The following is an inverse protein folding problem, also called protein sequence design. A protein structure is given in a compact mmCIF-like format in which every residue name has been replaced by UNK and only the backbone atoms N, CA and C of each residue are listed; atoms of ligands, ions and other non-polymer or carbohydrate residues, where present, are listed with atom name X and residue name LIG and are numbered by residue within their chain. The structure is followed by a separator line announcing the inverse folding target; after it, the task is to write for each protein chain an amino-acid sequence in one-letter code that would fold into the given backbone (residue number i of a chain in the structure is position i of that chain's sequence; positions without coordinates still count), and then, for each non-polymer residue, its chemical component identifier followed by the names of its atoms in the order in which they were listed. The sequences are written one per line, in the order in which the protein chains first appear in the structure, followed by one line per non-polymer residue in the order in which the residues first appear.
data_IF_940270584403
#
_entry.id   IF_940270584403
#
_cell.length_a   1.000
_cell.length_b   1.000
_cell.length_c   1.000
_cell.angle_alpha   90.00
_cell.angle_beta   90.00
_cell.angle_gamma   90.00
#
_symmetry.space_group_name_H-M   'P 1'
#
loop_
_entity.id
_entity.type
_entity.pdbx_description
1 polymer ?
#
# COMPACT_ATOMS: atom_id res chain seq x y z
N UNK A 1 -12.22 -24.21 -46.47
CA UNK A 1 -12.86 -24.19 -45.25
C UNK A 1 -12.17 -22.80 -44.23
N UNK A 2 -11.70 -21.87 -44.73
CA UNK A 2 -11.39 -20.67 -44.17
C UNK A 2 -12.21 -19.74 -43.93
N UNK A 3 -13.60 -19.23 -44.51
CA UNK A 3 -13.91 -18.00 -44.27
C UNK A 3 -15.86 -17.98 -43.85
N UNK A 4 -15.51 -18.19 -43.03
CA UNK A 4 -16.74 -18.42 -42.39
C UNK A 4 -16.89 -18.11 -40.82
N UNK A 5 -15.63 -17.97 -40.34
CA UNK A 5 -15.55 -17.56 -38.71
C UNK A 5 -15.51 -15.97 -38.46
N UNK A 6 -15.02 -15.17 -39.39
CA UNK A 6 -14.72 -13.35 -39.54
C UNK A 6 -15.95 -12.91 -39.43
N UNK A 7 -17.30 -13.30 -39.43
CA UNK A 7 -18.74 -13.21 -39.76
C UNK A 7 -19.06 -12.61 -38.45
N UNK A 8 -18.89 -13.60 -37.41
CA UNK A 8 -20.08 -14.20 -36.16
C UNK A 8 -19.41 -12.58 -35.05
N UNK A 9 -17.82 -11.99 -35.19
CA UNK A 9 -17.23 -11.09 -34.19
C UNK A 9 -17.85 -9.84 -34.64
N UNK A 10 -18.10 -9.51 -36.06
CA UNK A 10 -18.56 -7.91 -36.11
C UNK A 10 -19.84 -7.78 -35.50
N UNK A 11 -20.99 -8.69 -35.61
CA UNK A 11 -22.63 -8.48 -35.40
C UNK A 11 -22.35 -8.47 -33.54
N UNK A 12 -21.67 -8.65 -33.07
CA UNK A 12 -21.98 -8.35 -31.26
C UNK A 12 -21.19 -7.17 -31.01
N UNK A 13 -20.75 -6.25 -32.24
CA UNK A 13 -19.73 -4.62 -31.58
C UNK A 13 -21.22 -4.03 -31.76
N UNK A 14 -22.10 -4.20 -32.40
CA UNK A 14 -23.38 -2.82 -32.60
C UNK A 14 -24.64 -3.14 -31.92
N UNK A 15 -24.32 -4.02 -30.81
CA UNK A 15 -25.70 -4.34 -30.12
C UNK A 15 -25.71 -3.60 -28.65
N UNK A 16 -24.40 -3.07 -28.14
CA UNK A 16 -24.57 -2.25 -26.96
C UNK A 16 -24.33 -1.13 -26.88
N UNK A 17 -24.51 -0.52 -28.39
CA UNK A 17 -24.49 1.16 -28.41
C UNK A 17 -26.27 1.65 -28.41
N UNK A 18 -26.78 1.48 -27.41
CA UNK A 18 -28.06 2.39 -27.19
C UNK A 18 -28.39 2.01 -25.99
N UNK A 19 -27.62 2.55 -24.65
CA UNK A 19 -28.00 3.21 -23.26
C UNK A 19 -27.50 4.27 -22.84
N UNK A 20 -27.59 5.49 -23.15
CA UNK A 20 -26.93 6.61 -22.17
C UNK A 20 -27.57 6.48 -20.80
N UNK A 21 -26.57 6.74 -19.95
CA UNK A 21 -27.60 6.97 -18.45
C UNK A 21 -27.84 8.56 -18.22
N UNK A 22 -29.04 8.69 -18.55
CA UNK A 22 -29.65 9.51 -18.24
C UNK A 22 -29.11 10.72 -16.82
N UNK A 23 -28.37 11.47 -16.89
CA UNK A 23 -27.68 12.28 -15.77
C UNK A 23 -28.49 13.12 -15.49
N UNK A 24 -29.37 13.82 -14.41
CA UNK A 24 -29.79 14.71 -14.04
C UNK A 24 -28.77 16.09 -13.71
N UNK A 25 -29.18 17.32 -14.13
CA UNK A 25 -28.26 18.59 -13.85
C UNK A 25 -28.06 18.73 -12.37
N UNK A 26 -26.70 19.12 -12.26
CA UNK A 26 -26.38 19.52 -11.01
C UNK A 26 -26.81 20.56 -10.10
N UNK A 27 -27.63 19.93 -9.44
CA UNK A 27 -28.33 21.24 -8.31
C UNK A 27 -26.95 21.90 -7.60
N UNK A 28 -27.06 23.14 -7.88
CA UNK A 28 -26.34 24.03 -6.53
C UNK A 28 -27.12 24.15 -5.56
N UNK A 29 -26.23 23.70 -4.65
CA UNK A 29 -26.69 24.02 -3.22
C UNK A 29 -25.31 24.99 -2.38
N UNK A 30 -25.69 25.95 -2.18
CA UNK A 30 -25.84 26.85 -0.74
C UNK A 30 -24.85 26.32 0.33
N UNK A 31 -24.13 27.59 0.72
CA UNK A 31 -23.21 27.61 1.72
C UNK A 31 -24.31 27.75 2.94
N UNK A 32 -23.76 27.06 3.82
CA UNK A 32 -24.18 26.52 5.14
C UNK A 32 -23.33 26.83 6.08
N UNK A 33 -23.57 27.55 7.33
CA UNK A 33 -22.72 28.18 8.41
C UNK A 33 -21.99 27.62 9.48
N UNK A 34 -20.50 27.66 9.79
CA UNK A 34 -19.90 27.12 10.40
C UNK A 34 -20.39 27.56 11.51
N UNK A 35 -20.46 26.83 12.58
CA UNK A 35 -20.33 27.37 14.43
C UNK A 35 -19.59 26.94 14.79
N UNK A 36 -19.26 27.63 15.72
CA UNK A 36 -17.74 27.82 16.40
C UNK A 36 -17.84 26.82 17.57
N UNK A 37 -17.34 26.06 17.56
CA UNK A 37 -16.85 24.62 18.95
C UNK A 37 -15.48 25.78 19.92
N UNK A 38 -15.65 25.29 21.20
CA UNK A 38 -15.00 25.75 22.36
C UNK A 38 -13.52 24.82 22.47
N UNK A 39 -12.20 25.75 21.83
CA UNK A 39 -11.21 25.10 22.76
C UNK A 39 -11.41 24.80 23.94
N UNK A 40 -10.53 23.72 24.60
CA UNK A 40 -10.55 23.11 26.10
C UNK A 40 -8.90 23.04 26.06
N UNK A 41 -8.36 23.71 27.10
CA UNK A 41 -7.16 24.08 27.78
C UNK A 41 -6.77 22.94 28.51
N UNK A 42 -5.56 22.17 28.66
CA UNK A 42 -5.40 21.83 29.35
C UNK A 42 -3.75 21.65 29.27
N UNK A 43 -3.02 22.32 30.36
CA UNK A 43 -2.03 21.12 31.17
C UNK A 43 -2.46 21.81 32.60
N UNK A 44 -1.12 21.28 33.03
CA UNK A 44 -0.69 21.16 34.90
C UNK A 44 0.14 20.35 35.81
N UNK A 45 0.98 20.08 35.46
CA UNK A 45 2.38 18.99 35.88
C UNK A 45 1.92 19.16 37.44
N UNK A 46 2.21 18.26 38.36
CA UNK A 46 2.64 18.42 39.62
C UNK A 46 3.10 16.98 40.60
N UNK A 47 4.62 16.93 39.85
CA UNK A 47 5.28 15.59 40.83
C UNK A 47 6.08 16.53 42.00
N UNK A 48 5.52 15.62 43.25
CA UNK A 48 6.05 15.96 44.50
C UNK A 48 6.87 15.09 45.31
N UNK A 49 7.81 15.16 45.38
CA UNK A 49 9.08 14.38 46.40
C UNK A 49 8.55 14.80 47.30
N UNK A 50 8.89 13.25 48.14
CA UNK A 50 9.19 12.99 50.00
C UNK A 50 10.56 12.13 50.10
N UNK A 51 11.51 12.00 51.01
CA UNK A 51 12.39 12.09 50.55
C UNK A 51 12.63 11.04 52.79
N UNK A 52 13.23 10.44 52.89
CA UNK A 52 13.75 9.58 54.16
C UNK A 52 14.38 8.72 54.12
N UNK A 53 14.57 7.80 54.58
CA UNK A 53 15.95 7.94 55.73
C UNK A 53 17.23 7.01 55.88
N UNK A 54 17.99 7.35 56.77
CA UNK A 54 19.08 6.61 57.41
C UNK A 54 18.83 4.92 57.89
N UNK A 55 19.77 3.95 57.53
CA UNK A 55 20.67 3.48 58.86
C UNK A 55 20.99 1.79 58.88
N UNK A 56 21.52 1.20 59.36
CA UNK A 56 22.87 1.00 59.90
C UNK A 56 23.37 -0.14 59.43
N UNK A 57 25.14 -0.35 59.50
CA UNK A 57 25.51 -1.46 60.61
C UNK A 57 26.09 -2.63 59.39
N UNK A 58 27.42 -3.10 59.59
CA UNK A 58 27.59 -4.19 59.11
C UNK A 58 28.11 -5.59 60.11
N UNK A 59 27.90 -6.93 60.22
CA UNK A 59 29.51 -7.28 60.60
C UNK A 59 30.09 -8.93 59.50
N UNK A 60 31.27 -8.44 59.92
CA UNK A 60 32.16 -10.17 60.02
C UNK A 60 32.83 -11.07 58.45
N UNK A 61 33.89 -11.03 58.31
CA UNK A 61 34.61 -12.01 57.83
C UNK A 61 34.95 -12.86 58.64
N UNK A 62 35.52 -13.64 58.65
CA UNK A 62 35.88 -14.62 57.59
C UNK A 62 35.86 -16.09 56.68
N UNK A 63 36.32 -16.73 55.87
CA UNK A 63 36.37 -18.29 55.18
C UNK A 63 37.20 -18.42 54.23
N UNK A 64 38.08 -18.86 54.46
CA UNK A 64 39.26 -19.58 52.73
C UNK A 64 38.74 -20.50 52.69
N UNK A 65 38.58 -20.76 51.61
CA UNK A 65 38.58 -21.98 51.13
C UNK A 65 39.08 -22.38 49.62
N UNK A 66 40.23 -23.30 49.43
CA UNK A 66 40.95 -23.69 48.43
C UNK A 66 40.53 -23.72 47.21
N UNK A 67 41.45 -23.32 46.10
CA UNK A 67 41.88 -23.23 44.80
C UNK A 67 41.86 -24.77 44.11
N UNK A 68 40.83 -25.49 44.05
CA UNK A 68 40.70 -26.43 43.04
C UNK A 68 40.98 -25.77 41.69
N UNK A 69 42.46 -26.76 40.99
CA UNK A 69 42.61 -26.71 39.86
C UNK A 69 41.48 -27.68 39.18
N UNK A 70 40.56 -27.24 38.48
CA UNK A 70 39.52 -27.65 37.73
C UNK A 70 40.09 -27.98 36.38
N UNK A 71 41.28 -28.59 35.71
CA UNK A 71 41.19 -28.41 34.21
C UNK A 71 39.53 -28.42 33.64
N UNK A 72 39.37 -27.88 32.76
CA UNK A 72 38.29 -28.07 31.72
C UNK A 72 38.47 -27.31 30.27
N UNK A 73 38.46 -28.68 29.49
CA UNK A 73 38.85 -28.49 27.84
C UNK A 73 37.65 -27.34 26.82
N UNK A 74 36.95 -25.93 28.09
CA UNK A 74 36.30 -25.10 27.45
C UNK A 74 36.69 -24.15 26.79
N UNK A 75 37.92 -24.09 25.70
CA UNK A 75 38.67 -23.56 24.78
C UNK A 75 37.89 -23.61 23.63
N UNK A 76 37.30 -24.58 23.51
CA UNK A 76 37.11 -24.83 21.43
C UNK A 76 36.04 -24.91 21.40
N UNK A 77 34.84 -24.45 22.39
CA UNK A 77 33.36 -24.06 22.13
C UNK A 77 32.89 -22.45 21.91
N UNK A 78 33.57 -21.71 22.24
CA UNK A 78 33.45 -20.35 22.13
C UNK A 78 33.67 -19.30 20.65
N UNK A 79 34.48 -20.62 19.61
CA UNK A 79 34.47 -20.02 18.73
C UNK A 79 33.51 -20.27 17.43
N UNK A 80 32.46 -21.23 17.69
CA UNK A 80 31.39 -22.10 16.84
C UNK A 80 30.30 -20.97 17.14
N UNK A 81 29.80 -20.30 17.86
CA UNK A 81 28.66 -19.37 18.48
C UNK A 81 28.75 -18.05 17.51
N UNK A 82 29.81 -17.76 17.25
CA UNK A 82 29.78 -15.99 16.56
C UNK A 82 29.83 -15.97 15.00
N UNK A 83 29.75 -17.36 14.50
CA UNK A 83 29.50 -17.38 12.99
C UNK A 83 27.96 -17.81 12.23
N UNK A 84 27.05 -17.99 13.22
CA UNK A 84 25.61 -18.07 12.89
C UNK A 84 24.51 -16.81 13.28
N UNK A 85 25.79 -15.74 13.05
CA UNK A 85 24.50 -14.32 13.12
C UNK A 85 24.96 -13.36 11.94
N UNK A 86 25.48 -14.11 10.75
CA UNK A 86 26.25 -13.86 9.66
C UNK A 86 24.95 -13.46 8.43
N UNK A 87 23.59 -14.04 8.50
CA UNK A 87 22.42 -14.59 7.87
C UNK A 87 21.49 -14.51 7.53
N UNK A 88 21.12 -13.24 8.12
CA UNK A 88 19.88 -11.95 7.97
C UNK A 88 19.90 -11.84 6.44
N UNK A 89 18.94 -11.99 5.79
CA UNK A 89 18.66 -11.84 4.51
C UNK A 89 18.54 -10.37 4.30
N UNK A 90 19.07 -9.32 4.15
CA UNK A 90 18.67 -7.67 3.82
C UNK A 90 17.32 -7.69 2.96
N UNK A 91 16.03 -7.50 3.07
CA UNK A 91 15.01 -7.99 2.02
C UNK A 91 15.81 -5.88 1.83
N UNK A 92 16.19 -5.63 0.36
CA UNK A 92 16.18 -4.11 0.26
C UNK A 92 14.52 -3.88 0.09
N UNK A 93 14.66 -2.10 0.84
CA UNK A 93 13.25 -1.84 0.48
C UNK A 93 13.35 -1.44 -1.03
N UNK A 94 12.06 -2.15 -1.19
CA UNK A 94 11.69 -1.71 -2.47
C UNK A 94 11.04 -0.29 -2.61
N UNK A 95 12.08 0.50 -3.41
CA UNK A 95 11.60 2.03 -3.52
C UNK A 95 11.15 2.03 -5.03
N UNK A 96 10.16 2.06 -4.92
CA UNK A 96 9.03 2.48 -6.17
C UNK A 96 9.04 3.77 -5.84
N UNK A 97 9.35 4.56 -7.13
CA UNK A 97 8.74 6.07 -7.22
C UNK A 97 7.37 6.35 -7.51
N UNK A 98 6.52 5.99 -6.36
CA UNK A 98 5.41 6.09 -6.75
C UNK A 98 5.06 7.33 -5.81
N UNK A 99 3.88 8.05 -7.27
CA UNK A 99 3.56 9.48 -7.08
C UNK A 99 2.04 9.43 -6.39
N UNK A 100 1.98 10.43 -5.35
CA UNK A 100 0.40 10.56 -5.58
C UNK A 100 0.16 11.40 -6.30
N UNK A 101 -1.04 11.16 -7.57
CA UNK A 101 -1.85 12.13 -8.26
C UNK A 101 -3.00 12.84 -8.18
N UNK A 102 -3.76 12.81 -6.64
CA UNK A 102 -5.21 13.67 -6.65
C UNK A 102 -6.13 12.59 -5.88
N UNK A 103 -5.56 11.52 -4.58
CA UNK A 103 -6.32 11.13 -3.91
C UNK A 103 -6.72 11.88 -3.02
N UNK A 104 -8.07 11.70 -2.49
CA UNK A 104 -8.72 12.39 -1.23
C UNK A 104 -8.58 11.68 -0.30
N UNK A 105 -8.42 10.37 -0.06
CA UNK A 105 -7.86 9.54 1.21
C UNK A 105 -6.20 9.69 1.54
N UNK A 106 -5.76 9.75 2.66
CA UNK A 106 -4.27 9.34 2.72
C UNK A 106 -3.60 8.41 2.28
N UNK A 107 -2.53 8.38 0.82
CA UNK A 107 -1.71 7.42 0.84
C UNK A 107 -0.81 7.14 1.67
N UNK A 108 -0.67 5.97 2.35
CA UNK A 108 0.32 5.73 3.46
C UNK A 108 1.40 5.18 2.85
N UNK A 109 1.14 3.79 1.96
CA UNK A 109 2.63 3.81 1.32
C UNK A 109 1.72 2.72 -0.27
N UNK A 110 2.98 2.59 -1.14
CA UNK A 110 2.68 1.99 -2.26
C UNK A 110 3.39 0.98 -2.95
N UNK A 111 3.59 -0.11 -3.37
CA UNK A 111 4.46 -0.88 -3.58
C UNK A 111 4.40 -1.50 -5.40
N UNK A 112 5.14 -2.12 -5.90
CA UNK A 112 4.94 -2.71 -7.08
C UNK A 112 5.82 -3.76 -6.88
N UNK A 113 5.06 -5.10 -7.22
CA UNK A 113 5.93 -6.18 -6.95
C UNK A 113 6.96 -6.50 -8.46
N UNK A 114 8.50 -6.94 -7.61
CA UNK A 114 9.23 -7.23 -8.61
C UNK A 114 10.24 -5.52 -9.13
N UNK A 115 9.53 -4.73 -8.67
CA UNK A 115 10.17 -3.38 -8.87
C UNK A 115 10.85 -2.53 -8.00
N UNK A 116 11.85 -2.33 -7.97
CA UNK A 116 12.91 -1.61 -6.94
C UNK A 116 13.41 -0.47 -7.20
N UNK A 117 13.50 0.03 -8.72
CA UNK A 117 13.65 1.01 -9.35
C UNK A 117 13.29 1.66 -10.34
N UNK A 118 12.94 3.01 -10.47
CA UNK A 118 11.95 3.55 -11.74
C UNK A 118 12.82 3.86 -13.01
N UNK A 119 12.24 4.13 -13.87
CA UNK A 119 11.32 3.33 -14.27
C UNK A 119 10.91 1.56 -14.16
N UNK A 120 9.76 1.02 -13.35
CA UNK A 120 9.62 -0.44 -13.52
C UNK A 120 9.88 -1.19 -14.83
N UNK A 121 10.25 -1.91 -15.02
CA UNK A 121 10.60 -2.89 -16.49
C UNK A 121 8.85 -3.76 -16.16
N UNK A 122 8.30 -3.87 -17.47
CA UNK A 122 7.09 -4.62 -17.51
C UNK A 122 7.81 -5.61 -18.59
N UNK A 123 7.79 -6.76 -18.43
CA UNK A 123 7.98 -7.91 -19.72
C UNK A 123 6.63 -8.14 -20.11
N UNK A 124 6.27 -8.02 -21.16
CA UNK A 124 5.13 -7.77 -21.94
C UNK A 124 4.52 -9.51 -21.70
N UNK A 125 3.53 -9.74 -21.62
CA UNK A 125 2.91 -11.13 -21.50
C UNK A 125 3.09 -11.34 -19.37
N UNK A 126 3.71 -10.57 -18.65
CA UNK A 126 3.76 -10.90 -17.60
C UNK A 126 2.73 -10.24 -16.53
N UNK A 127 2.75 -10.81 -15.31
CA UNK A 127 1.60 -10.29 -14.25
C UNK A 127 2.52 -9.08 -13.36
N UNK A 128 2.26 -8.14 -13.72
CA UNK A 128 2.17 -6.99 -12.17
C UNK A 128 1.64 -6.86 -11.16
N UNK A 129 1.88 -6.86 -10.08
CA UNK A 129 0.98 -6.97 -8.97
C UNK A 129 1.36 -5.70 -7.88
N UNK A 130 0.48 -5.03 -7.64
CA UNK A 130 0.29 -3.77 -7.09
C UNK A 130 -0.29 -3.95 -5.65
N UNK A 131 0.60 -3.42 -4.34
CA UNK A 131 -0.20 -2.87 -3.42
C UNK A 131 -0.35 -1.99 -2.95
N UNK A 132 -1.57 -1.21 -2.32
CA UNK A 132 -1.57 -0.39 -1.26
C UNK A 132 -2.11 0.12 -0.75
N UNK A 133 -1.25 0.43 0.24
CA UNK A 133 -1.95 0.81 2.16
C UNK A 133 -2.26 2.30 2.18
N UNK A 134 -3.56 2.85 2.15
CA UNK A 134 -4.57 4.08 2.65
C UNK A 134 -5.56 4.34 3.81
N UNK A 135 -5.58 5.40 4.20
CA UNK A 135 -6.13 5.38 5.13
C UNK A 135 -7.10 6.76 4.37
N UNK A 136 -8.92 5.95 4.53
CA UNK A 136 -10.07 6.56 4.21
C UNK A 136 -9.97 7.80 4.85
N UNK A 137 -10.62 8.40 3.85
CA UNK A 137 -11.29 10.12 4.30
C UNK A 137 -12.19 10.11 4.51
N UNK A 138 -13.49 9.13 3.95
CA UNK A 138 -14.69 9.16 3.96
C UNK A 138 -15.57 7.83 4.12
N UNK A 139 -16.62 7.94 4.56
CA UNK A 139 -17.48 6.16 4.17
C UNK A 139 -17.41 6.35 2.76
N UNK A 140 -16.88 5.04 2.38
CA UNK A 140 -16.56 4.58 0.84
C UNK A 140 -17.50 3.01 1.11
N UNK A 141 -18.72 2.41 0.32
CA UNK A 141 -19.33 1.61 0.34
C UNK A 141 -19.00 0.65 -0.69
N UNK A 142 -18.13 0.85 -1.77
CA UNK A 142 -17.62 0.21 -2.85
C UNK A 142 -16.62 0.87 -3.46
N UNK A 143 -15.41 0.23 -3.75
CA UNK A 143 -14.37 0.74 -4.72
C UNK A 143 -14.03 0.36 -6.01
N UNK A 144 -14.23 0.91 -7.14
CA UNK A 144 -13.88 0.44 -8.54
C UNK A 144 -12.73 0.88 -8.85
N UNK A 145 -11.77 0.07 -9.68
CA UNK A 145 -10.50 0.28 -9.77
C UNK A 145 -10.16 0.72 -10.82
N UNK A 146 -9.18 1.39 -11.47
CA UNK A 146 -9.32 1.87 -12.85
C UNK A 146 -7.61 2.25 -13.40
N UNK A 147 -7.01 1.79 -14.35
CA UNK A 147 -5.26 1.79 -14.90
C UNK A 147 -5.75 1.96 -15.90
N UNK A 148 -4.74 3.46 -16.13
CA UNK A 148 -4.62 4.25 -17.26
C UNK A 148 -3.11 4.19 -17.55
N UNK A 149 -2.34 4.17 -18.63
CA UNK A 149 -1.52 4.53 -19.26
C UNK A 149 -1.48 5.95 -19.70
N UNK A 150 -0.55 6.72 -18.98
CA UNK A 150 -0.14 7.98 -19.89
C UNK A 150 1.19 8.14 -20.64
N UNK A 151 1.16 8.03 -22.05
CA UNK A 151 2.27 8.10 -23.09
C UNK A 151 2.27 9.45 -23.82
N UNK A 152 3.14 10.48 -23.38
CA UNK A 152 3.49 11.35 -24.40
C UNK A 152 1.82 12.37 -24.25
N UNK A 153 1.40 12.43 -23.07
CA UNK A 153 0.10 13.03 -22.49
C UNK A 153 -1.05 12.54 -23.13
N UNK A 154 -0.94 11.46 -23.83
CA UNK A 154 -2.15 10.60 -24.65
C UNK A 154 -2.47 9.39 -23.42
N UNK A 155 -3.62 9.07 -22.97
CA UNK A 155 -4.19 7.88 -21.88
C UNK A 155 -4.47 7.17 -22.58
N UNK A 156 -4.23 5.85 -22.52
CA UNK A 156 -4.25 4.71 -22.96
C UNK A 156 -4.83 3.59 -21.51
N UNK A 157 -6.42 3.05 -21.86
CA UNK A 157 -6.50 1.75 -20.96
C UNK A 157 -5.41 0.91 -21.31
N UNK A 158 -4.92 0.35 -19.87
CA UNK A 158 -3.98 -0.55 -20.45
C UNK A 158 -4.22 -2.30 -19.76
N UNK A 159 -5.33 -2.41 -19.26
CA UNK A 159 -5.94 -3.79 -19.07
C UNK A 159 -7.27 -3.22 -18.52
N UNK A 160 -7.95 -4.48 -18.80
CA UNK A 160 -9.32 -5.06 -17.68
C UNK A 160 -8.82 -5.71 -16.84
N UNK A 161 -9.10 -5.28 -15.49
CA UNK A 161 -8.94 -6.11 -14.04
C UNK A 161 -9.75 -7.44 -13.82
N UNK A 162 -9.01 -8.14 -13.50
CA UNK A 162 -10.29 -9.45 -13.05
C UNK A 162 -11.17 -9.01 -11.93
N UNK A 163 -11.56 -8.32 -11.86
CA UNK A 163 -12.64 -7.56 -10.62
C UNK A 163 -12.95 -6.59 -11.16
N UNK A 164 -14.39 -6.09 -10.66
CA UNK A 164 -15.35 -4.72 -11.24
C UNK A 164 -15.19 -4.20 -9.85
N UNK A 165 -15.26 -4.59 -8.59
CA UNK A 165 -14.95 -4.24 -6.95
C UNK A 165 -13.70 -4.00 -6.01
N UNK A 166 -13.28 -3.45 -5.93
CA UNK A 166 -11.70 -3.61 -5.11
C UNK A 166 -11.98 -3.85 -3.98
N UNK A 167 -13.14 -3.58 -3.20
CA UNK A 167 -13.53 -4.21 -2.04
C UNK A 167 -13.08 -5.61 -2.10
N UNK A 168 -13.38 -6.51 -3.05
CA UNK A 168 -12.98 -7.86 -3.18
C UNK A 168 -11.44 -8.02 -2.91
N UNK A 169 -10.71 -7.20 -3.42
CA UNK A 169 -8.96 -6.81 -3.27
C UNK A 169 -8.61 -6.49 -1.81
N UNK A 170 -9.31 -6.27 -0.74
CA UNK A 170 -8.86 -5.37 0.58
C UNK A 170 -7.96 -7.15 0.72
N UNK A 171 -6.64 -6.82 1.39
CA UNK A 171 -5.82 -7.74 2.04
C UNK A 171 -6.01 -7.33 3.65
N UNK A 172 -6.57 -5.81 3.92
CA UNK A 172 -6.74 -5.19 5.21
C UNK A 172 -7.96 -4.77 5.08
N UNK A 173 -9.00 -4.69 6.30
CA UNK A 173 -10.31 -3.88 5.93
C UNK A 173 -10.85 -4.64 5.08
N UNK A 174 -12.77 -4.27 4.93
CA UNK A 174 -13.53 -4.74 4.19
C UNK A 174 -14.16 -3.55 3.84
N UNK A 175 -15.29 -3.01 3.17
CA UNK A 175 -16.22 -2.37 3.01
C UNK A 175 -17.76 -2.92 3.65
N UNK A 176 -18.49 -1.42 4.04
CA UNK A 176 -17.94 -0.44 4.05
C UNK A 176 -16.67 0.13 4.81
N UNK A 177 -16.06 0.97 4.45
CA UNK A 177 -14.84 1.87 5.18
C UNK A 177 -15.05 3.26 5.74
N UNK A 178 -15.20 3.11 7.03
CA UNK A 178 -15.49 3.97 7.67
C UNK A 178 -14.29 5.62 7.37
N UNK A 179 -14.40 6.75 7.48
CA UNK A 179 -13.28 7.99 7.80
C UNK A 179 -12.24 7.00 9.00
N UNK A 180 -11.07 6.95 8.55
CA UNK A 180 -9.98 6.98 9.34
C UNK A 180 -9.34 5.38 9.36
N UNK A 181 -10.31 5.04 8.73
CA UNK A 181 -10.40 3.34 8.42
C UNK A 181 -8.97 3.45 7.58
N UNK A 182 -7.75 2.09 8.10
CA UNK A 182 -6.41 2.02 7.35
C UNK A 182 -6.87 0.74 6.51
N UNK A 183 -6.49 0.62 5.17
CA UNK A 183 -7.14 0.00 4.34
C UNK A 183 -5.86 -1.03 3.56
N UNK A 184 -5.81 -2.39 3.13
CA UNK A 184 -4.36 -2.55 2.23
C UNK A 184 -5.68 -3.56 0.98
N UNK A 185 -5.06 -2.89 -0.24
CA UNK A 185 -5.82 -3.25 -1.41
C UNK A 185 -4.78 -3.86 -2.33
N UNK A 186 -4.69 -5.01 -3.06
CA UNK A 186 -3.92 -5.66 -3.72
C UNK A 186 -4.48 -5.91 -5.02
N UNK A 187 -3.85 -5.59 -6.46
CA UNK A 187 -4.56 -6.09 -7.85
C UNK A 187 -3.78 -6.25 -8.55
N UNK A 188 -3.38 -7.37 -9.27
CA UNK A 188 -2.58 -8.25 -10.46
C UNK A 188 -3.20 -7.83 -11.93
N UNK A 189 -2.50 -7.10 -12.98
CA UNK A 189 -3.21 -7.31 -14.17
C UNK A 189 -2.05 -7.78 -15.17
N UNK A 190 -2.29 -8.31 -16.20
CA UNK A 190 -1.52 -8.96 -17.39
C UNK A 190 -1.48 -7.76 -18.53
N UNK A 191 -0.11 -7.62 -18.56
CA UNK A 191 0.53 -6.91 -19.76
C UNK A 191 0.29 -7.51 -20.80
N UNK A 192 -0.65 -7.12 -21.87
CA UNK A 192 -0.51 -8.26 -22.96
C UNK A 192 0.37 -7.83 -24.57
N UNK A 193 0.54 -9.43 -24.35
CA UNK A 193 2.09 -9.60 -25.10
C UNK A 193 2.56 -8.76 -26.40
N UNK A 194 1.54 -8.05 -26.99
CA UNK A 194 1.20 -7.03 -28.43
C UNK A 194 1.30 -5.32 -27.54
N UNK A 195 1.92 -5.03 -26.31
CA UNK A 195 1.46 -3.92 -26.04
C UNK A 195 3.10 -3.51 -26.40
N UNK A 196 3.27 -2.23 -27.19
CA UNK A 196 4.50 -1.55 -28.05
C UNK A 196 4.81 -1.55 -26.67
N UNK A 197 6.77 -1.07 -27.18
CA UNK A 197 7.77 -0.93 -26.34
C UNK A 197 7.52 0.90 -26.10
N UNK A 198 7.07 0.83 -25.03
CA UNK A 198 7.05 2.26 -25.01
C UNK A 198 7.66 2.43 -23.55
N UNK A 199 8.25 3.39 -22.77
CA UNK A 199 7.76 4.48 -21.56
C UNK A 199 7.03 5.33 -21.44
N UNK A 200 6.07 5.06 -20.63
CA UNK A 200 4.87 6.37 -19.80
C UNK A 200 5.09 6.25 -18.34
N UNK A 201 3.75 6.75 -17.85
CA UNK A 201 3.50 7.08 -16.52
C UNK A 201 2.23 5.70 -16.79
N UNK A 202 1.73 5.24 -15.34
CA UNK A 202 0.54 4.14 -15.08
C UNK A 202 0.14 4.71 -13.73
N UNK A 203 -1.01 5.07 -14.02
CA UNK A 203 -1.74 5.85 -12.95
C UNK A 203 -2.90 4.80 -12.79
N UNK A 204 -3.04 4.76 -11.41
CA UNK A 204 -3.57 3.24 -10.30
C UNK A 204 -5.30 4.47 -10.30
N UNK A 205 -6.30 4.62 -10.26
CA UNK A 205 -7.44 4.52 -9.35
C UNK A 205 -8.02 3.86 -8.57
N UNK A 206 -8.60 4.31 -7.69
CA UNK A 206 -10.18 3.63 -6.88
C UNK A 206 -10.51 4.72 -6.57
N UNK A 207 -11.87 4.58 -7.47
CA UNK A 207 -13.51 5.72 -7.42
C UNK A 207 -14.35 4.86 -6.34
N UNK A 208 -14.81 5.74 -5.42
CA UNK A 208 -16.00 5.77 -4.91
C UNK A 208 -17.16 4.99 -5.47
N UNK A 209 -18.25 4.64 -4.75
CA UNK A 209 -19.95 4.92 -5.34
C UNK A 209 -20.02 6.16 -6.01
N UNK A 210 -19.77 7.25 -5.82
CA UNK A 210 -20.35 8.59 -6.17
C UNK A 210 -18.54 8.94 -7.08
N UNK A 211 -17.89 8.27 -7.95
CA UNK A 211 -16.96 8.38 -8.73
C UNK A 211 -15.86 9.43 -8.15
N UNK A 212 -16.01 9.96 -6.85
CA UNK A 212 -14.87 10.45 -5.95
C UNK A 212 -13.42 9.59 -6.26
N UNK A 213 -12.34 10.28 -6.59
CA UNK A 213 -11.12 9.55 -6.25
C UNK A 213 -10.63 9.44 -4.71
N UNK A 214 -10.80 7.74 -4.66
CA UNK A 214 -10.06 7.74 -3.02
C UNK A 214 -9.06 7.82 -3.05
N UNK A 215 -8.25 6.96 -3.97
CA UNK A 215 -7.21 6.89 -4.23
C UNK A 215 -6.64 7.12 -5.93
N UNK A 216 -5.41 7.97 -5.84
CA UNK A 216 -4.47 8.22 -7.16
C UNK A 216 -2.98 7.75 -7.13
N UNK A 217 -2.62 6.74 -7.48
CA UNK A 217 -1.02 7.04 -7.48
C UNK A 217 -0.30 6.52 -9.18
N UNK A 218 0.51 7.31 -9.13
CA UNK A 218 1.37 7.31 -10.42
C UNK A 218 2.40 7.06 -10.58
N UNK A 219 2.81 5.85 -11.53
CA UNK A 219 4.22 4.95 -11.23
C UNK A 219 4.88 5.40 -13.00
N UNK A 220 6.15 5.51 -12.99
CA UNK A 220 6.97 5.02 -14.43
C UNK A 220 6.88 3.74 -14.60
N UNK A 221 6.59 3.19 -15.68
CA UNK A 221 6.77 1.65 -16.34
C UNK A 221 7.95 2.02 -17.79
N UNK A 222 7.82 1.22 -18.26
CA UNK A 222 8.37 0.93 -19.42
C UNK A 222 8.21 -0.59 -19.50
N UNK A 223 7.28 -1.05 -20.75
CA UNK A 223 7.04 -2.32 -21.42
C UNK A 223 8.30 -2.44 -22.03
N UNK A 224 8.79 -3.66 -22.04
CA UNK A 224 9.87 -4.67 -22.39
C UNK A 224 10.08 -5.78 -23.35
#
# INVERSE_FOLDING_TARGET
MAARVVTEWDRRVESTALTKPNFPPRAAGRTSAGGARKHGKVPGLGRRYLAGGAGATPPSRPGSAMIGRLSSPARAAALAALLALAGLPLAAPNLTNVRDCGSTSKVIDATVADCEEAPCRVERGSNVTVNIIFQASNLTESLRPEVVGVVSGFELPIAELDHEDGCDRLLKGACPLDEGDEAEYTATFLLDPLFPKIKGEVRWHLFDEFNATVVCISIDAEAV
#
